data_IF_476100741867
#
_entry.id   IF_476100741867
#
_cell.length_a   1.000
_cell.length_b   1.000
_cell.length_c   1.000
_cell.angle_alpha   90.00
_cell.angle_beta   90.00
_cell.angle_gamma   90.00
#
_symmetry.space_group_name_H-M   'P 1'
#
loop_
_entity.id
_entity.type
_entity.pdbx_description
1 polymer ?
#
# COMPACT_ATOMS: atom_id res chain seq x y z
N UNK A 1 -42.49 -65.56 -31.06
CA UNK A 1 -42.11 -65.76 -29.64
C UNK A 1 -40.70 -65.67 -29.48
N UNK A 2 -40.45 -65.53 -28.12
CA UNK A 2 -38.78 -64.87 -27.93
C UNK A 2 -37.51 -65.53 -28.15
N UNK A 3 -36.50 -65.79 -28.16
CA UNK A 3 -35.34 -65.73 -27.77
C UNK A 3 -33.61 -66.55 -28.56
N UNK A 4 -32.63 -65.79 -28.18
CA UNK A 4 -31.12 -66.52 -28.63
C UNK A 4 -30.51 -65.75 -29.85
N UNK A 5 -29.50 -64.95 -28.91
CA UNK A 5 -28.14 -65.29 -28.61
C UNK A 5 -27.25 -66.21 -30.11
N UNK A 6 -25.77 -65.70 -30.45
CA UNK A 6 -24.99 -64.44 -30.06
C UNK A 6 -24.18 -63.81 -30.99
N UNK A 7 -23.81 -62.91 -30.86
CA UNK A 7 -22.58 -61.90 -30.07
C UNK A 7 -21.41 -61.83 -31.05
N UNK A 8 -21.22 -60.70 -30.39
CA UNK A 8 -19.94 -59.73 -31.37
C UNK A 8 -19.12 -59.02 -30.56
N UNK A 9 -17.72 -59.37 -30.91
CA UNK A 9 -17.08 -59.22 -29.67
C UNK A 9 -15.68 -57.90 -29.79
N UNK A 10 -16.36 -56.94 -29.13
CA UNK A 10 -15.85 -55.38 -30.25
C UNK A 10 -13.91 -55.11 -29.55
N UNK A 11 -13.34 -55.46 -30.96
CA UNK A 11 -11.91 -55.33 -29.88
C UNK A 11 -11.56 -53.59 -30.57
N UNK A 12 -11.05 -53.55 -28.75
CA UNK A 12 -10.04 -52.15 -28.86
C UNK A 12 -9.02 -51.75 -30.31
N UNK A 13 -8.69 -50.45 -29.98
CA UNK A 13 -7.40 -49.66 -30.79
C UNK A 13 -7.87 -48.63 -31.14
N UNK A 14 -8.76 -47.02 -30.36
CA UNK A 14 -8.73 -46.58 -30.62
C UNK A 14 -7.53 -45.23 -30.39
N UNK A 15 -6.41 -45.06 -31.32
CA UNK A 15 -5.35 -44.52 -31.24
C UNK A 15 -5.80 -43.10 -31.72
N UNK A 16 -5.82 -42.16 -30.75
CA UNK A 16 -5.97 -40.89 -31.19
C UNK A 16 -5.44 -40.24 -29.97
N UNK A 17 -4.11 -39.89 -30.63
CA UNK A 17 -3.05 -38.94 -29.70
C UNK A 17 -3.77 -37.49 -28.91
N UNK A 18 -4.80 -37.38 -28.33
CA UNK A 18 -5.01 -35.94 -27.83
C UNK A 18 -3.74 -34.87 -27.69
N UNK A 19 -3.02 -34.25 -28.30
CA UNK A 19 -2.13 -33.11 -28.52
C UNK A 19 -2.76 -32.17 -27.40
N UNK A 20 -2.55 -32.32 -26.18
CA UNK A 20 -1.92 -30.94 -24.89
C UNK A 20 -1.31 -30.20 -25.89
N UNK A 21 -1.80 -29.11 -26.80
CA UNK A 21 -1.02 -28.66 -27.15
C UNK A 21 -1.48 -26.97 -25.62
N UNK A 22 -0.57 -26.88 -24.83
CA UNK A 22 -0.86 -25.98 -23.84
C UNK A 22 -1.59 -24.32 -24.58
N UNK A 23 -2.58 -23.95 -24.36
CA UNK A 23 -3.10 -22.66 -24.81
C UNK A 23 -1.98 -21.96 -23.79
N UNK A 24 -0.98 -21.48 -24.52
CA UNK A 24 0.41 -20.45 -24.60
C UNK A 24 -0.58 -19.21 -24.91
N UNK A 25 -1.41 -18.62 -23.92
CA UNK A 25 -1.78 -17.26 -24.07
C UNK A 25 -0.92 -15.94 -24.07
N UNK A 26 -0.84 -15.31 -25.56
CA UNK A 26 0.23 -14.74 -25.46
C UNK A 26 0.40 -13.94 -24.85
N UNK A 27 1.41 -13.09 -24.23
CA UNK A 27 1.47 -12.52 -22.95
C UNK A 27 1.28 -10.89 -23.22
N UNK A 28 0.20 -10.13 -24.67
CA UNK A 28 -0.03 -9.09 -24.69
C UNK A 28 -1.30 -8.66 -24.94
N UNK A 29 -2.39 -10.01 -24.40
CA UNK A 29 -3.53 -9.78 -24.46
C UNK A 29 -3.91 -9.63 -23.10
N UNK A 30 -3.31 -8.67 -21.94
CA UNK A 30 -3.79 -8.43 -20.39
C UNK A 30 -3.40 -6.58 -21.05
N UNK A 31 -4.42 -6.19 -21.58
CA UNK A 31 -4.34 -4.41 -21.18
C UNK A 31 -4.42 -4.03 -19.88
N UNK A 32 -3.85 -2.86 -19.71
CA UNK A 32 -3.24 -2.21 -18.00
C UNK A 32 -4.72 -2.61 -17.41
N UNK A 33 -4.12 -3.53 -16.28
CA UNK A 33 -5.11 -3.49 -15.25
C UNK A 33 -5.96 -2.55 -14.90
N UNK A 34 -7.46 -2.35 -14.84
CA UNK A 34 -8.45 -1.08 -14.98
C UNK A 34 -7.81 0.06 -13.51
N UNK A 35 -7.09 0.73 -13.83
CA UNK A 35 -6.21 1.52 -12.82
C UNK A 35 -7.45 2.09 -11.67
N UNK A 36 -7.29 1.48 -10.62
CA UNK A 36 -8.02 2.43 -9.17
C UNK A 36 -8.03 3.61 -9.54
N UNK A 37 -9.39 4.25 -8.95
CA UNK A 37 -9.30 5.25 -8.98
C UNK A 37 -8.60 6.10 -7.89
N UNK A 38 -7.59 6.64 -7.15
CA UNK A 38 -7.40 7.12 -6.23
C UNK A 38 -8.18 7.80 -5.29
N UNK A 39 -8.46 7.32 -4.07
CA UNK A 39 -8.92 7.67 -2.67
C UNK A 39 -8.22 8.44 -2.08
N UNK A 40 -6.97 8.28 -2.11
CA UNK A 40 -6.48 9.10 -1.68
C UNK A 40 -4.77 9.60 -1.80
N UNK A 41 -4.25 10.67 -1.93
CA UNK A 41 -3.34 11.25 -2.56
C UNK A 41 -2.15 10.55 -1.82
N UNK A 42 -2.06 10.64 -0.29
CA UNK A 42 -1.26 9.54 0.06
C UNK A 42 -1.67 8.42 1.52
N UNK A 43 -1.36 7.55 1.63
CA UNK A 43 -1.40 6.71 2.89
C UNK A 43 -0.21 6.44 3.63
N UNK A 44 -0.21 7.21 4.93
CA UNK A 44 0.94 7.20 5.87
C UNK A 44 1.15 6.46 7.27
N UNK A 45 1.77 5.13 7.69
CA UNK A 45 1.37 4.29 8.53
C UNK A 45 2.67 4.74 9.57
N UNK A 46 1.93 5.00 10.66
CA UNK A 46 3.39 4.88 12.00
C UNK A 46 3.95 3.60 12.07
N UNK A 47 5.23 4.05 12.98
CA UNK A 47 6.14 2.48 12.73
C UNK A 47 6.77 3.05 14.42
N UNK A 48 6.44 1.79 15.55
CA UNK A 48 7.46 2.21 16.42
C UNK A 48 8.67 1.85 16.10
N UNK A 49 9.29 1.28 15.45
CA UNK A 49 10.94 0.73 14.87
C UNK A 49 11.27 0.84 13.60
N UNK A 50 12.24 1.63 12.97
CA UNK A 50 12.93 1.46 11.62
C UNK A 50 12.23 -0.56 10.91
N UNK A 51 12.30 -1.16 11.44
CA UNK A 51 12.19 -3.16 11.19
C UNK A 51 11.17 -2.77 10.86
N UNK A 52 10.48 -2.22 12.31
CA UNK A 52 8.55 -2.37 11.77
C UNK A 52 8.21 -1.47 10.14
N UNK A 53 8.73 -0.28 10.20
CA UNK A 53 8.38 0.51 9.46
C UNK A 53 8.68 -0.12 8.19
N UNK A 54 9.71 -1.18 7.48
CA UNK A 54 10.44 -1.80 6.23
C UNK A 54 9.24 -2.66 6.21
N UNK A 55 8.75 -3.43 7.05
CA UNK A 55 8.19 -4.34 7.06
C UNK A 55 6.72 -3.82 6.51
N UNK A 56 6.21 -2.41 7.00
CA UNK A 56 4.83 -1.90 6.46
C UNK A 56 5.17 -1.36 5.20
N UNK A 57 6.42 -0.99 4.40
CA UNK A 57 5.94 -0.23 3.63
C UNK A 57 6.68 -1.54 2.32
N UNK A 58 6.87 -2.96 2.88
CA UNK A 58 6.73 -4.04 1.71
C UNK A 58 5.11 -4.35 1.92
N UNK A 59 4.84 -4.21 2.85
CA UNK A 59 2.74 -4.64 2.58
C UNK A 59 2.46 -3.15 1.85
N UNK A 60 2.47 -1.67 2.07
CA UNK A 60 2.56 -1.00 0.79
C UNK A 60 2.82 -1.38 -0.65
N UNK A 61 3.90 -1.72 -0.34
CA UNK A 61 4.45 -1.73 -2.35
C UNK A 61 3.89 -3.05 -2.70
N UNK A 62 3.07 -4.46 -1.59
CA UNK A 62 2.34 -5.53 -2.60
C UNK A 62 1.25 -4.81 -2.31
N UNK A 63 0.86 -3.95 -1.64
CA UNK A 63 -0.96 -3.70 -2.11
C UNK A 63 -1.16 -2.35 -3.25
N UNK A 64 0.27 -1.98 -3.70
CA UNK A 64 0.02 -0.91 -4.76
C UNK A 64 0.09 -2.37 -6.16
N UNK A 65 1.31 -3.31 -5.90
CA UNK A 65 1.23 -4.12 -7.28
C UNK A 65 0.20 -4.77 -7.33
N UNK A 66 -0.56 -4.97 -6.43
CA UNK A 66 -2.22 -5.91 -6.82
C UNK A 66 -3.07 -5.05 -6.64
N UNK A 67 -2.91 -3.59 -6.84
CA UNK A 67 -3.80 -2.89 -7.18
C UNK A 67 -5.41 -2.50 -6.52
N UNK A 68 -4.91 -2.75 -4.97
CA UNK A 68 -5.31 -2.72 -3.84
C UNK A 68 -5.33 -1.36 -3.53
N UNK A 69 -3.98 -0.44 -3.87
CA UNK A 69 -3.73 0.90 -3.95
C UNK A 69 -3.72 1.55 -5.41
N UNK A 70 -4.08 2.53 -5.08
CA UNK A 70 -3.91 3.41 -6.67
C UNK A 70 -2.41 3.24 -6.93
N UNK A 71 -1.94 3.69 -7.91
CA UNK A 71 -0.83 3.26 -8.53
C UNK A 71 0.32 4.98 -8.24
N UNK A 72 -0.98 5.53 -8.43
CA UNK A 72 -0.53 7.41 -8.08
C UNK A 72 -0.29 7.44 -6.51
N UNK A 73 -1.11 7.26 -5.82
CA UNK A 73 -1.62 7.33 -4.62
C UNK A 73 0.34 7.26 -3.48
N UNK A 74 0.82 8.40 -2.80
CA UNK A 74 2.07 7.93 -2.00
C UNK A 74 1.92 7.14 -0.98
N UNK A 75 2.54 6.57 -0.54
CA UNK A 75 2.61 5.43 0.25
C UNK A 75 3.77 5.31 1.33
N UNK A 76 3.93 5.60 2.39
CA UNK A 76 4.91 5.66 3.42
C UNK A 76 5.03 5.46 4.51
N UNK A 77 5.84 4.28 5.43
CA UNK A 77 6.07 3.90 6.62
C UNK A 77 7.04 4.95 7.34
N UNK A 78 6.49 5.52 8.01
CA UNK A 78 7.29 6.38 9.04
C UNK A 78 7.86 5.62 10.99
N UNK A 79 9.39 5.34 10.72
CA UNK A 79 9.41 5.05 12.24
C UNK A 79 9.32 6.37 13.11
N UNK A 80 9.06 6.27 14.26
CA UNK A 80 9.22 6.94 15.66
C UNK A 80 10.75 6.64 15.88
N UNK A 81 11.82 8.21 15.58
CA UNK A 81 13.04 8.50 16.17
C UNK A 81 13.58 7.85 17.01
N UNK A 82 14.89 7.30 16.21
CA UNK A 82 16.02 6.15 16.89
C UNK A 82 14.85 5.27 17.78
N UNK A 83 14.16 4.21 17.06
CA UNK A 83 13.52 3.50 17.99
C UNK A 83 12.56 3.94 19.09
N UNK A 84 12.62 5.00 19.42
CA UNK A 84 12.10 5.70 20.78
C UNK A 84 10.83 5.94 20.20
N UNK A 85 9.86 5.45 21.46
CA UNK A 85 8.35 5.79 21.05
C UNK A 85 8.04 7.40 21.71
N UNK A 86 7.91 8.15 20.73
CA UNK A 86 7.51 9.54 20.93
C UNK A 86 6.20 10.00 21.37
N UNK A 87 4.96 8.88 21.30
CA UNK A 87 3.70 8.73 21.43
C UNK A 87 3.00 9.44 20.47
N UNK A 88 1.53 9.34 20.63
CA UNK A 88 0.80 9.21 18.93
C UNK A 88 0.90 11.02 18.59
N UNK A 89 0.82 11.95 19.13
CA UNK A 89 0.98 13.60 18.69
C UNK A 89 1.80 13.55 18.29
N UNK A 90 3.18 13.16 18.31
CA UNK A 90 4.22 13.15 18.14
C UNK A 90 4.81 12.34 16.77
N UNK A 91 4.39 11.00 16.70
CA UNK A 91 4.04 10.23 15.77
C UNK A 91 3.16 11.24 14.38
N UNK A 92 2.14 11.64 14.82
CA UNK A 92 1.50 12.19 13.58
C UNK A 92 2.35 13.52 13.21
N UNK A 93 2.64 14.25 13.93
CA UNK A 93 3.69 15.39 13.19
C UNK A 93 4.70 15.19 12.58
N UNK A 94 5.48 14.24 12.97
CA UNK A 94 7.15 13.18 12.78
C UNK A 94 6.27 12.83 10.58
N UNK A 95 5.49 11.57 11.13
CA UNK A 95 4.21 11.31 10.01
C UNK A 95 4.29 12.02 8.88
N UNK A 96 3.62 13.80 9.06
CA UNK A 96 3.29 14.92 8.59
C UNK A 96 4.59 15.08 7.64
N UNK A 97 5.61 15.61 8.97
CA UNK A 97 6.83 16.06 8.86
C UNK A 97 7.28 15.16 6.85
N UNK A 98 7.49 14.25 7.83
CA UNK A 98 8.17 12.98 6.43
C UNK A 98 7.51 12.98 5.48
N UNK A 99 6.16 13.03 5.25
CA UNK A 99 5.23 12.95 4.14
C UNK A 99 5.42 14.53 3.49
N UNK A 100 5.71 15.48 3.84
CA UNK A 100 5.84 17.16 3.01
C UNK A 100 7.52 17.24 2.22
N UNK A 101 8.26 16.41 3.14
CA UNK A 101 9.85 16.12 2.75
C UNK A 101 10.09 15.31 1.16
N UNK A 102 9.02 13.83 1.56
CA UNK A 102 8.71 13.21 0.63
C UNK A 102 8.31 13.51 -0.51
N UNK A 103 7.38 14.75 -0.80
CA UNK A 103 6.70 15.29 -1.34
C UNK A 103 7.78 16.24 -2.10
N UNK A 104 8.81 16.97 -1.28
CA UNK A 104 9.87 18.07 -1.87
C UNK A 104 10.49 17.33 -3.13
N UNK A 105 11.13 15.93 -2.43
CA UNK A 105 11.95 14.95 -2.94
C UNK A 105 11.52 14.42 -4.44
N UNK A 106 10.10 14.03 -4.59
CA UNK A 106 9.56 13.79 -5.35
C UNK A 106 8.67 14.78 -6.59
N UNK A 107 10.15 15.95 -6.49
CA UNK A 107 9.90 17.63 -7.83
C UNK A 107 8.27 17.67 -7.88
N UNK A 108 7.05 17.46 -7.51
CA UNK A 108 6.24 17.55 -7.40
C UNK A 108 6.03 19.38 -6.93
N UNK A 109 6.42 20.24 -7.79
CA UNK A 109 6.68 21.65 -7.73
C UNK A 109 5.41 22.50 -7.36
N UNK A 110 6.22 22.73 -5.83
CA UNK A 110 5.41 23.70 -5.41
C UNK A 110 5.71 25.16 -5.46
N UNK A 111 5.50 25.79 -6.76
CA UNK A 111 5.99 26.91 -7.50
C UNK A 111 6.03 27.97 -6.64
N UNK A 112 6.81 29.22 -7.63
CA UNK A 112 7.62 29.18 -8.19
C UNK A 112 8.53 29.20 -7.32
N UNK A 113 9.66 29.02 -8.24
CA UNK A 113 11.07 29.79 -7.55
C UNK A 113 11.70 30.79 -7.57
N UNK A 114 11.38 31.73 -6.29
CA UNK A 114 11.64 33.10 -6.62
C UNK A 114 12.66 33.28 -6.63
N UNK A 115 12.82 34.25 -7.93
CA UNK A 115 14.24 34.01 -9.01
C UNK A 115 14.62 35.22 -8.00
N UNK A 116 16.22 35.66 -7.52
CA UNK A 116 16.53 36.33 -6.28
C UNK A 116 16.39 37.87 -6.54
N UNK A 117 15.46 38.68 -6.58
CA UNK A 117 15.99 40.15 -6.75
C UNK A 117 16.41 40.74 -5.86
N UNK A 118 17.30 41.41 -5.94
CA UNK A 118 18.52 41.85 -4.94
C UNK A 118 17.62 43.46 -4.20
N UNK A 119 17.79 43.47 -2.88
CA UNK A 119 18.62 44.27 -2.32
C UNK A 119 18.94 44.12 -0.58
N UNK A 120 19.89 44.60 -0.65
CA UNK A 120 21.51 44.58 0.51
C UNK A 120 19.72 45.60 1.96
N UNK A 121 19.82 44.55 3.65
CA UNK A 121 20.98 45.16 4.49
C UNK A 121 20.07 44.14 5.43
N UNK A 122 21.27 43.95 6.96
CA UNK A 122 22.44 44.05 7.00
C UNK A 122 23.14 42.42 8.01
N UNK A 123 23.99 42.35 8.58
CA UNK A 123 24.53 41.63 9.57
C UNK A 123 24.37 40.97 11.24
N UNK A 124 24.11 39.74 10.93
CA UNK A 124 24.57 39.23 11.84
C UNK A 124 24.36 37.29 11.95
N UNK A 125 25.29 36.40 11.74
CA UNK A 125 24.88 35.03 10.97
C UNK A 125 25.11 33.69 12.42
N UNK A 126 24.40 33.58 12.76
CA UNK A 126 24.69 32.22 13.95
C UNK A 126 23.54 31.29 12.92
N UNK A 127 24.11 29.97 12.78
CA UNK A 127 23.44 29.33 12.32
C UNK A 127 22.45 28.30 13.16
N UNK A 128 21.40 28.50 13.16
CA UNK A 128 20.62 27.35 13.83
C UNK A 128 19.44 27.12 12.25
N UNK A 129 19.74 25.89 11.54
CA UNK A 129 18.91 25.43 10.32
C UNK A 129 17.33 25.08 10.97
N UNK A 130 16.89 25.36 11.83
CA UNK A 130 15.52 25.58 11.96
C UNK A 130 14.79 25.59 10.42
N UNK A 131 14.49 24.52 9.66
CA UNK A 131 14.11 24.85 8.19
C UNK A 131 12.39 24.82 8.30
N UNK A 132 12.16 26.31 8.42
CA UNK A 132 10.45 26.47 8.61
C UNK A 132 9.89 26.33 7.69
N UNK A 133 8.64 25.16 7.97
CA UNK A 133 7.51 24.68 7.13
C UNK A 133 7.17 25.50 6.47
N UNK A 134 7.45 26.07 4.74
CA UNK A 134 6.86 26.72 3.80
C UNK A 134 5.58 26.62 4.32
N UNK A 135 4.84 27.66 4.07
CA UNK A 135 3.15 27.92 4.30
C UNK A 135 2.51 27.16 2.68
N UNK A 136 3.27 27.50 1.70
CA UNK A 136 3.01 26.73 0.70
C UNK A 136 2.87 25.60 0.90
N UNK A 137 4.27 24.77 1.62
CA UNK A 137 3.37 23.53 2.03
C UNK A 137 2.41 23.10 2.88
N UNK A 138 2.30 23.93 3.73
CA UNK A 138 0.88 23.76 4.40
C UNK A 138 -0.14 23.68 3.73
N UNK A 139 -0.49 24.79 2.69
CA UNK A 139 -1.47 25.14 1.92
C UNK A 139 -1.81 23.96 0.82
N UNK A 140 -0.46 22.89 0.37
CA UNK A 140 -0.65 22.12 0.20
C UNK A 140 -0.92 20.80 0.65
N UNK A 141 -0.27 20.37 1.41
CA UNK A 141 -1.16 19.13 2.16
C UNK A 141 -2.20 19.71 2.78
N UNK A 142 -2.87 20.80 3.10
CA UNK A 142 -4.32 20.80 3.62
C UNK A 142 -5.56 20.35 2.45
N UNK A 143 -4.49 20.68 1.42
CA UNK A 143 -5.81 20.21 -0.07
C UNK A 143 -5.74 18.97 -0.28
N UNK A 144 -5.02 17.75 0.13
CA UNK A 144 -4.45 16.27 0.24
C UNK A 144 -5.21 15.18 1.22
N UNK A 145 -5.92 14.52 0.47
CA UNK A 145 -6.55 13.14 1.20
C UNK A 145 -5.80 12.32 1.49
N UNK A 146 -5.43 12.85 2.85
CA UNK A 146 -4.17 11.77 3.42
C UNK A 146 -4.76 10.58 4.77
N UNK A 147 -4.80 9.56 4.26
CA UNK A 147 -5.11 8.35 5.08
C UNK A 147 -3.79 8.41 5.86
N UNK A 148 -3.92 8.61 7.19
CA UNK A 148 -2.46 8.38 8.43
C UNK A 148 -3.30 7.35 9.40
N UNK A 149 -2.42 6.38 9.38
CA UNK A 149 -2.46 4.95 10.66
C UNK A 149 -1.66 5.33 11.65
N UNK A 150 -2.24 5.18 12.86
CA UNK A 150 -1.04 4.64 14.00
C UNK A 150 -1.39 3.33 13.78
N UNK A 151 0.17 2.99 13.73
CA UNK A 151 0.31 1.00 13.55
C UNK A 151 1.40 1.02 14.36
N UNK A 152 2.04 2.27 15.11
CA UNK A 152 3.68 2.01 15.85
C UNK A 152 3.15 1.94 17.57
N UNK A 153 2.02 1.00 17.80
CA UNK A 153 1.60 0.95 19.09
C UNK A 153 1.46 -0.44 19.43
N UNK A 154 2.80 -1.00 20.65
CA UNK A 154 2.60 -2.09 20.93
C UNK A 154 1.09 -2.69 21.30
N UNK A 155 0.97 -4.11 21.04
CA UNK A 155 -0.04 -5.04 21.56
C UNK A 155 -0.32 -5.46 22.98
N UNK A 156 -0.46 -5.02 24.16
CA UNK A 156 -0.48 -5.78 25.14
C UNK A 156 -1.43 -6.78 25.24
N UNK A 157 -2.45 -6.84 24.35
CA UNK A 157 -3.35 -7.69 24.40
C UNK A 157 -3.35 -9.14 23.20
N UNK A 158 -2.73 -8.54 22.45
CA UNK A 158 -2.01 -9.81 20.99
C UNK A 158 -0.40 -9.79 20.96
N UNK A 159 0.22 -10.15 22.04
CA UNK A 159 1.95 -9.17 21.83
C UNK A 159 2.74 -10.18 20.64
N UNK A 160 2.06 -11.63 20.40
CA UNK A 160 2.49 -11.78 19.25
C UNK A 160 2.37 -11.33 17.94
N UNK A 161 1.98 -9.99 17.81
CA UNK A 161 0.98 -9.74 16.38
C UNK A 161 1.85 -8.07 16.73
N UNK A 162 2.76 -8.11 16.98
CA UNK A 162 3.30 -6.54 17.80
C UNK A 162 4.31 -6.52 16.40
N UNK A 163 5.64 -7.70 15.96
CA UNK A 163 6.01 -7.64 14.93
C UNK A 163 5.26 -7.01 13.51
N UNK A 164 4.55 -7.95 13.20
CA UNK A 164 3.50 -7.41 11.91
C UNK A 164 3.00 -6.38 11.75
N UNK A 165 2.68 -6.03 12.92
CA UNK A 165 1.87 -4.90 12.98
C UNK A 165 0.39 -5.07 13.31
N UNK A 166 -0.38 -4.16 14.03
CA UNK A 166 -2.21 -4.77 14.49
C UNK A 166 -2.96 -4.63 13.09
N UNK A 167 -2.84 -3.10 12.10
CA UNK A 167 -3.31 -3.11 11.21
C UNK A 167 -3.15 -4.14 10.35
N UNK A 168 -1.99 -5.15 10.09
CA UNK A 168 -2.02 -6.20 8.93
C UNK A 168 -2.31 -7.49 9.29
N UNK A 169 -2.87 -7.68 10.77
CA UNK A 169 -3.40 -8.62 11.07
C UNK A 169 -4.41 -9.53 10.12
N UNK A 170 -4.46 -10.64 10.30
CA UNK A 170 -5.56 -11.40 9.00
C UNK A 170 -6.49 -11.30 9.81
N UNK A 171 -8.31 -11.09 9.06
CA UNK A 171 -9.20 -10.87 10.25
C UNK A 171 -10.18 -12.53 9.77
N UNK A 172 -10.05 -13.12 10.41
CA UNK A 172 -10.84 -14.38 10.86
C UNK A 172 -12.59 -14.18 9.93
N UNK A 173 -12.64 -13.82 8.88
CA UNK A 173 -14.03 -14.09 8.00
C UNK A 173 -13.83 -15.23 7.69
N UNK A 174 -15.43 -15.57 7.67
CA UNK A 174 -15.79 -17.04 7.69
C UNK A 174 -16.15 -17.13 5.70
N UNK A 175 -15.20 -17.71 5.33
CA UNK A 175 -14.89 -17.83 3.82
C UNK A 175 -15.66 -18.58 3.12
N UNK A 176 -17.36 -18.00 3.32
CA UNK A 176 -18.59 -18.58 2.92
C UNK A 176 -18.69 -18.64 0.90
N UNK A 177 -17.48 -17.57 0.72
CA UNK A 177 -17.68 -17.65 -0.94
C UNK A 177 -16.50 -17.80 -2.10
N UNK A 178 -15.64 -17.83 -0.93
CA UNK A 178 -14.03 -18.47 -1.47
C UNK A 178 -13.02 -18.43 -0.46
N UNK A 179 -13.15 -20.27 -0.49
CA UNK A 179 -12.17 -20.36 0.93
C UNK A 179 -10.99 -20.37 0.23
N UNK A 180 -10.49 -20.43 -0.90
CA UNK A 180 -9.10 -20.54 -1.32
C UNK A 180 -8.62 -19.11 -1.23
N UNK A 181 -9.56 -17.77 -1.60
CA UNK A 181 -9.24 -16.72 -1.47
C UNK A 181 -8.00 -16.09 -0.37
N UNK A 182 -7.46 -14.78 -0.54
CA UNK A 182 -6.03 -14.25 0.40
C UNK A 182 -6.97 -13.98 1.88
N UNK A 183 -6.73 -14.41 2.62
CA UNK A 183 -7.29 -14.04 4.01
C UNK A 183 -7.15 -12.66 3.97
N UNK A 184 -8.33 -11.85 4.51
CA UNK A 184 -8.44 -10.28 4.40
C UNK A 184 -7.29 -9.70 5.27
N UNK A 185 -6.85 -8.34 5.30
CA UNK A 185 -6.10 -8.00 6.84
C UNK A 185 -7.15 -6.62 6.82
N UNK A 186 -7.10 -6.48 8.27
CA UNK A 186 -7.56 -5.30 8.63
C UNK A 186 -7.04 -3.90 7.68
N UNK A 187 -6.05 -3.79 7.53
CA UNK A 187 -5.74 -2.88 6.63
C UNK A 187 -6.74 -2.70 5.66
N UNK A 188 -6.93 -4.01 4.68
CA UNK A 188 -7.66 -4.22 3.42
C UNK A 188 -9.31 -3.29 4.19
N UNK A 189 -9.50 -3.70 4.97
CA UNK A 189 -11.03 -3.25 5.51
C UNK A 189 -11.43 -2.03 5.61
N UNK A 190 -9.90 -1.31 6.48
CA UNK A 190 -9.83 -0.07 6.57
C UNK A 190 -9.80 0.80 4.91
N UNK A 191 -9.07 0.16 4.39
CA UNK A 191 -8.77 0.73 2.84
C UNK A 191 -10.30 0.53 2.24
N UNK A 192 -11.28 -0.55 2.56
CA UNK A 192 -12.28 -0.22 1.76
C UNK A 192 -13.00 0.75 2.21
N UNK A 193 -13.60 1.05 3.96
CA UNK A 193 -14.59 1.65 4.22
C UNK A 193 -14.42 2.99 4.31
N UNK A 194 -12.88 3.72 4.42
CA UNK A 194 -12.39 5.14 4.26
C UNK A 194 -12.52 5.47 2.66
N UNK A 195 -12.90 5.03 1.80
CA UNK A 195 -12.81 4.73 0.69
C UNK A 195 -14.20 5.88 0.06
N UNK A 196 -15.26 5.45 0.90
CA UNK A 196 -16.63 5.74 0.72
C UNK A 196 -16.90 6.94 1.45
N UNK A 197 -15.88 7.48 1.79
CA UNK A 197 -16.07 8.47 2.94
C UNK A 197 -15.57 9.71 1.86
#
# INVERSE_FOLDING_TARGET
RIGGRNGEEIQTEGRLGRNLAQIVVPPEAVGPAPTRIPTWDAIVLTAASPEQAELYQWQLRRAKRIGRIAGSTVTLAVPDPDGQRIGSGAATLNAIYALARHYQQLGLDLGPKEVASSCSESSTQCRNSTAGVSTVMINFLAKKHILLLHAGGDSKRVPWANPMGKVFLPLPYLAAEDPDGPVPLLFDHILAISSCA
#
